data_IF_661661519319
#
_entry.id   IF_661661519319
#
_cell.length_a   1.000
_cell.length_b   1.000
_cell.length_c   1.000
_cell.angle_alpha   90.00
_cell.angle_beta   90.00
_cell.angle_gamma   90.00
#
_symmetry.space_group_name_H-M   'P 1'
#
loop_
_entity.id
_entity.type
_entity.pdbx_description
1 polymer ?
#
# COMPACT_ATOMS: atom_id res chain seq x y z
N UNK A 1 -6.21 -14.35 7.91
CA UNK A 1 -6.12 -12.79 7.86
C UNK A 1 -7.43 -12.75 7.00
N UNK A 2 -7.79 -11.48 7.07
CA UNK A 2 -8.85 -11.03 6.02
C UNK A 2 -8.39 -10.40 5.16
N UNK A 3 -9.01 -10.36 4.08
CA UNK A 3 -8.72 -9.27 2.66
C UNK A 3 -8.15 -7.83 3.18
N UNK A 4 -9.25 -7.48 3.89
CA UNK A 4 -9.14 -5.83 5.09
C UNK A 4 -8.02 -5.97 5.86
N UNK A 5 -7.38 -6.93 6.86
CA UNK A 5 -6.31 -6.40 7.51
C UNK A 5 -4.74 -6.85 6.71
N UNK A 6 -5.33 -7.40 5.43
CA UNK A 6 -4.23 -7.51 4.32
C UNK A 6 -3.89 -5.92 3.42
N UNK A 7 -5.24 -5.24 3.18
CA UNK A 7 -4.65 -3.89 2.89
C UNK A 7 -4.16 -2.94 4.00
N UNK A 8 -5.05 -3.37 4.90
CA UNK A 8 -4.35 -1.98 6.30
C UNK A 8 -3.15 -2.55 6.28
N UNK A 9 -2.15 -3.98 6.64
CA UNK A 9 -0.61 -4.68 6.72
C UNK A 9 -0.47 -3.83 5.44
N UNK A 10 -0.11 -4.12 4.06
CA UNK A 10 -0.24 -3.10 2.68
C UNK A 10 0.32 -1.93 2.99
N UNK A 11 -0.55 -1.05 3.19
CA UNK A 11 -0.46 0.50 3.14
C UNK A 11 0.47 0.72 4.74
N UNK A 12 0.47 -0.22 5.46
CA UNK A 12 1.40 0.27 6.69
C UNK A 12 2.32 0.08 6.30
N UNK A 13 2.92 -1.25 5.51
CA UNK A 13 4.50 -1.69 5.24
C UNK A 13 5.01 -0.35 4.32
N UNK A 14 3.63 0.08 3.43
CA UNK A 14 4.83 1.38 2.14
C UNK A 14 4.67 2.76 3.18
N UNK A 15 4.09 2.60 4.48
CA UNK A 15 4.65 3.99 5.08
C UNK A 15 5.88 3.68 5.55
N UNK A 16 5.92 2.90 6.17
CA UNK A 16 7.01 2.48 7.21
C UNK A 16 8.09 2.17 5.92
N UNK A 17 8.20 1.98 5.11
CA UNK A 17 9.19 2.10 3.98
C UNK A 17 9.57 3.67 3.20
N UNK A 18 8.33 4.71 3.49
CA UNK A 18 8.43 5.76 3.13
C UNK A 18 8.24 5.57 1.21
N UNK A 19 7.29 4.84 1.04
CA UNK A 19 6.80 4.69 -0.86
C UNK A 19 6.01 5.32 -0.69
N UNK A 20 6.29 7.09 -1.06
CA UNK A 20 5.87 8.27 -1.41
C UNK A 20 6.80 9.41 -2.50
N UNK A 21 6.26 10.24 -2.98
CA UNK A 21 6.86 11.03 -3.81
C UNK A 21 7.55 10.17 -5.03
N UNK A 22 9.06 10.59 -5.30
CA UNK A 22 9.42 10.00 -6.34
C UNK A 22 9.96 8.01 -5.97
N UNK A 23 9.88 8.54 -5.01
CA UNK A 23 10.29 6.75 -4.26
C UNK A 23 8.96 5.41 -4.29
N UNK A 24 8.19 5.53 -5.52
CA UNK A 24 7.34 4.30 -5.83
C UNK A 24 7.96 3.10 -5.93
N UNK A 25 7.29 2.12 -5.87
CA UNK A 25 7.74 0.76 -6.04
C UNK A 25 6.99 0.05 -7.11
N UNK A 26 7.59 -1.04 -7.59
CA UNK A 26 6.30 -1.84 -8.74
C UNK A 26 5.68 -2.50 -7.41
N UNK A 27 4.42 -3.20 -8.18
CA UNK A 27 3.92 -3.88 -7.19
C UNK A 27 4.49 -5.32 -6.40
N UNK A 28 4.98 -5.98 -7.60
CA UNK A 28 6.21 -7.03 -7.59
C UNK A 28 7.28 -6.56 -6.68
N UNK A 29 7.77 -5.53 -5.91
CA UNK A 29 8.24 -5.48 -4.90
C UNK A 29 7.82 -5.33 -3.76
N UNK A 30 6.52 -5.03 -3.62
CA UNK A 30 5.75 -5.00 -2.45
C UNK A 30 5.34 -6.37 -1.99
N UNK A 31 5.05 -7.47 -2.92
CA UNK A 31 4.28 -8.27 -2.84
C UNK A 31 5.55 -8.74 -2.23
N UNK A 32 6.78 -8.92 -2.41
CA UNK A 32 7.58 -9.67 -1.99
C UNK A 32 8.50 -9.24 -0.71
N UNK A 33 7.72 -8.42 0.23
CA UNK A 33 7.46 -8.12 1.50
C UNK A 33 6.82 -9.42 2.00
N UNK A 34 5.99 -9.60 1.64
CA UNK A 34 4.81 -10.97 2.31
C UNK A 34 4.92 -12.12 1.90
N UNK A 35 4.46 -12.92 2.82
CA UNK A 35 4.47 -14.31 2.58
C UNK A 35 4.59 -14.89 0.95
N UNK A 36 5.27 -16.13 0.60
CA UNK A 36 5.02 -16.59 -0.62
C UNK A 36 3.51 -17.16 -1.10
N UNK A 37 2.66 -17.24 -0.23
CA UNK A 37 1.36 -17.59 -0.30
C UNK A 37 0.51 -16.20 -0.36
N UNK A 38 0.64 -15.50 0.40
CA UNK A 38 0.50 -14.21 0.02
C UNK A 38 0.16 -13.27 -1.12
N UNK A 39 1.31 -13.74 -1.88
CA UNK A 39 1.87 -12.70 -2.47
C UNK A 39 0.90 -12.45 -3.69
N UNK A 40 -0.17 -13.41 -4.46
CA UNK A 40 -0.94 -13.64 -5.35
C UNK A 40 -2.03 -12.38 -4.91
N UNK A 41 -2.47 -12.66 -3.86
CA UNK A 41 -3.43 -11.55 -3.29
C UNK A 41 -3.07 -10.15 -2.97
N UNK A 42 -1.96 -10.15 -2.30
CA UNK A 42 -1.66 -8.60 -2.17
C UNK A 42 -1.13 -7.68 -3.16
N UNK A 43 -0.37 -8.74 -5.03
CA UNK A 43 -0.55 -8.22 -5.71
C UNK A 43 -2.14 -7.42 -6.36
N UNK A 44 -3.06 -8.54 -6.13
CA UNK A 44 -4.36 -7.87 -6.24
C UNK A 44 -5.24 -6.60 -5.68
N UNK A 45 -4.77 -6.51 -4.32
CA UNK A 45 -5.12 -5.80 -3.60
C UNK A 45 -4.49 -4.68 -3.93
N UNK A 46 -3.26 -4.34 -4.32
CA UNK A 46 -2.80 -2.90 -4.38
C UNK A 46 -2.68 -2.45 -5.46
N UNK A 47 -2.92 -3.28 -6.61
CA UNK A 47 -4.16 -2.92 -7.58
C UNK A 47 -5.48 -2.13 -7.89
N UNK A 48 -6.27 -3.06 -6.37
CA UNK A 48 -7.39 -2.50 -6.10
C UNK A 48 -7.23 -1.04 -5.33
N UNK A 49 -6.69 -0.76 -4.60
CA UNK A 49 -6.42 0.40 -3.98
C UNK A 49 -5.87 1.28 -4.44
N UNK A 50 -5.07 0.66 -5.64
CA UNK A 50 -4.35 2.23 -6.47
C UNK A 50 -5.74 2.58 -7.54
N UNK A 51 -6.69 2.07 -7.71
CA UNK A 51 -8.05 2.23 -8.40
C UNK A 51 -9.05 2.74 -7.39
N UNK A 52 -9.03 2.79 -5.94
CA UNK A 52 -9.92 3.39 -5.50
C UNK A 52 -9.30 4.64 -5.39
N UNK A 53 -10.40 5.74 -5.44
CA UNK A 53 -9.85 6.74 -5.18
C UNK A 53 -10.10 7.45 -3.66
N UNK A 54 -10.36 6.50 -2.96
CA UNK A 54 -10.03 6.91 -1.15
C UNK A 54 -9.49 6.25 -0.56
N UNK A 55 -8.07 5.46 -1.12
CA UNK A 55 -7.46 4.84 -0.35
C UNK A 55 -5.88 5.60 -0.73
N UNK A 56 -5.06 5.24 0.12
CA UNK A 56 -3.88 6.39 0.03
C UNK A 56 -3.10 6.08 -1.05
N UNK A 57 -3.19 4.85 -1.88
CA UNK A 57 -2.66 4.16 -2.59
C UNK A 57 -3.18 4.77 -3.90
N UNK A 58 -1.40 5.27 -4.94
CA UNK A 58 -2.13 6.04 -6.88
C UNK A 58 -0.73 4.92 -6.94
N UNK A 59 -1.71 4.65 -8.57
CA UNK A 59 -0.20 4.48 -9.84
C UNK A 59 0.48 5.22 -10.12
N UNK A 60 1.50 4.67 -10.40
CA UNK A 60 2.40 6.04 -10.83
C UNK A 60 3.60 5.64 -11.98
N UNK A 61 3.41 6.80 -12.76
CA UNK A 61 3.95 6.23 -14.29
C UNK A 61 3.53 5.10 -15.14
N UNK A 62 2.48 5.72 -16.14
CA UNK A 62 2.05 4.88 -17.56
C UNK A 62 2.45 3.62 -17.80
N UNK A 63 4.03 2.89 -17.47
CA UNK A 63 4.14 1.62 -17.77
C UNK A 63 4.95 0.30 -17.33
N UNK A 64 4.68 0.65 -15.83
CA UNK A 64 5.23 -0.64 -15.16
C UNK A 64 4.67 -0.78 -13.51
N UNK A 65 3.29 -1.14 -13.48
CA UNK A 65 2.62 -1.20 -12.36
C UNK A 65 3.27 -0.51 -11.00
N UNK A 66 3.75 0.50 -11.33
CA UNK A 66 4.75 1.55 -10.08
C UNK A 66 3.45 1.80 -9.08
N UNK A 67 3.32 1.85 -7.99
CA UNK A 67 2.69 2.24 -7.12
C UNK A 67 3.28 3.21 -6.00
N UNK A 68 2.91 4.23 -5.50
CA UNK A 68 3.30 4.74 -4.42
C UNK A 68 1.90 5.38 -3.29
N UNK A 69 2.26 5.70 -2.25
CA UNK A 69 1.30 6.17 -1.58
C UNK A 69 1.36 7.82 -1.77
N UNK A 70 -0.02 8.37 -1.73
CA UNK A 70 -0.30 9.64 -2.41
C UNK A 70 0.42 10.45 -1.31
N UNK A 71 0.25 10.35 0.16
CA UNK A 71 1.24 11.11 1.07
C UNK A 71 1.49 9.92 2.07
N UNK A 72 2.42 10.53 3.09
CA UNK A 72 2.37 10.05 4.27
C UNK A 72 1.56 10.06 4.84
N UNK A 73 0.88 11.23 5.32
CA UNK A 73 -0.61 11.93 5.77
C UNK A 73 -1.54 11.01 5.40
N UNK A 74 -1.81 10.89 4.47
CA UNK A 74 -3.33 10.13 3.73
C UNK A 74 -2.91 9.28 4.07
N UNK A 75 -1.83 8.09 4.18
CA UNK A 75 -1.88 6.81 4.82
C UNK A 75 -2.23 6.71 6.31
N UNK A 76 -1.57 7.62 7.05
CA UNK A 76 -1.81 7.73 8.26
C UNK A 76 -3.15 7.54 8.76
N UNK A 77 -3.94 8.40 7.92
CA UNK A 77 -5.41 9.50 8.17
C UNK A 77 -5.87 7.95 8.10
N UNK A 78 -5.88 7.30 6.65
CA UNK A 78 -6.52 6.13 6.24
C UNK A 78 -6.43 5.09 7.10
N UNK A 79 -4.95 4.61 7.59
CA UNK A 79 -4.95 3.87 8.79
C UNK A 79 -5.45 3.97 10.28
N UNK A 80 -5.96 4.95 10.21
CA UNK A 80 -6.47 5.64 11.92
C UNK A 80 -8.00 4.99 11.16
N UNK A 81 -8.49 5.44 10.33
CA UNK A 81 -9.73 5.33 10.40
C UNK A 81 -10.04 3.40 10.31
N UNK A 82 -9.32 2.91 9.67
CA UNK A 82 -9.22 1.00 9.46
C UNK A 82 -8.55 0.67 11.22
N UNK A 83 -8.31 1.68 11.96
CA UNK A 83 -8.43 1.31 13.29
C UNK A 83 -7.02 1.08 13.67
N UNK A 84 -5.79 1.39 12.82
CA UNK A 84 -4.37 1.44 13.12
C UNK A 84 -3.60 2.54 13.19
N UNK A 85 -3.10 2.49 14.86
CA UNK A 85 -2.30 3.87 14.55
C UNK A 85 -1.20 3.87 14.64
N UNK A 86 -0.65 4.92 13.79
CA UNK A 86 0.86 4.68 13.23
C UNK A 86 1.48 6.03 14.58
N UNK A 87 1.87 4.99 15.75
CA UNK A 87 2.70 6.52 16.55
C UNK A 87 3.88 6.56 16.40
N UNK A 88 4.59 5.87 15.60
CA UNK A 88 5.73 5.53 15.18
C UNK A 88 6.37 6.71 14.17
N UNK A 89 5.18 7.21 13.83
CA UNK A 89 5.60 7.77 12.37
C UNK A 89 5.39 9.48 12.36
#
# INVERSE_FOLDING_TARGET
MTEDELKVDIVEKMARKKVTGGHNKQVDTIKNWFASDDQGEVGDLIEELARDPNAPVQGYGGSRGAVRLTSIQDAKDWLDAHGRDLWWL
#
